data_IF_906905342423
#
_entry.id   IF_906905342423
#
_cell.length_a   1.000
_cell.length_b   1.000
_cell.length_c   1.000
_cell.angle_alpha   90.00
_cell.angle_beta   90.00
_cell.angle_gamma   90.00
#
_symmetry.space_group_name_H-M   'P 1'
#
loop_
_entity.id
_entity.type
_entity.pdbx_description
1 polymer ?
#
# COMPACT_ATOMS: atom_id res chain seq x y z
N UNK A 1 -2.61 -4.27 -7.98
CA UNK A 1 -0.72 -4.74 -7.34
C UNK A 1 -1.19 -4.28 -5.88
N UNK A 2 -0.55 -5.38 -5.26
CA UNK A 2 -0.66 -5.35 -3.18
C UNK A 2 1.30 -5.59 -2.57
N UNK A 3 1.38 -4.62 -1.89
CA UNK A 3 2.50 -4.97 -0.88
C UNK A 3 1.98 -5.27 0.26
N UNK A 4 3.08 -6.62 0.00
CA UNK A 4 2.68 -7.46 1.60
C UNK A 4 3.39 -6.78 3.24
N UNK A 5 2.98 -7.05 4.26
CA UNK A 5 3.56 -6.72 5.37
C UNK A 5 4.73 -7.29 5.88
N UNK A 6 5.72 -6.77 6.61
CA UNK A 6 7.25 -7.64 7.15
C UNK A 6 6.74 -9.06 7.40
N UNK A 7 7.89 -10.42 6.95
CA UNK A 7 8.11 -11.46 7.47
C UNK A 7 6.89 -11.90 6.77
N UNK A 8 5.99 -11.27 5.78
CA UNK A 8 4.85 -12.54 5.10
C UNK A 8 5.20 -13.25 4.01
N UNK A 9 5.10 -14.04 3.78
CA UNK A 9 5.89 -15.36 2.40
C UNK A 9 5.94 -14.16 0.87
N UNK A 10 6.64 -14.47 0.35
CA UNK A 10 6.72 -14.55 -0.74
C UNK A 10 5.31 -14.14 -1.68
N UNK A 11 4.84 -13.11 -2.34
CA UNK A 11 3.74 -12.86 -2.93
C UNK A 11 2.56 -11.87 -2.42
N UNK A 12 1.23 -12.44 -2.05
CA UNK A 12 0.25 -11.05 -1.42
C UNK A 12 0.30 -10.88 0.17
N UNK A 13 0.93 -12.55 0.85
CA UNK A 13 0.78 -12.22 2.05
C UNK A 13 -0.90 -12.71 2.62
N UNK A 14 -0.83 -13.22 3.36
CA UNK A 14 -2.43 -13.47 4.35
C UNK A 14 -3.24 -12.53 3.88
N UNK A 15 -3.38 -11.26 4.54
CA UNK A 15 -4.00 -10.20 4.59
C UNK A 15 -4.09 -9.17 2.95
N UNK A 16 -2.80 -9.68 2.41
CA UNK A 16 -3.26 -9.53 0.68
C UNK A 16 -3.98 -10.18 0.00
N UNK A 17 -4.15 -11.61 0.28
CA UNK A 17 -4.60 -12.62 -0.30
C UNK A 17 -6.37 -12.46 -0.10
N UNK A 18 -6.54 -11.77 1.39
CA UNK A 18 -7.99 -12.31 1.78
C UNK A 18 -8.23 -10.78 1.20
N UNK A 19 -7.92 -9.35 1.33
CA UNK A 19 -7.85 -8.72 -0.09
C UNK A 19 -8.49 -8.28 -1.19
N UNK A 20 -7.57 -9.16 -1.75
CA UNK A 20 -7.92 -9.37 -3.28
C UNK A 20 -9.14 -10.04 -3.43
N UNK A 21 -9.25 -11.36 -2.40
CA UNK A 21 -10.59 -12.13 -2.96
C UNK A 21 -11.56 -11.35 -2.59
N UNK A 22 -11.84 -10.90 -1.30
CA UNK A 22 -12.74 -9.33 -1.05
C UNK A 22 -13.11 -8.55 -2.52
N UNK A 23 -11.91 -7.89 -2.95
CA UNK A 23 -12.43 -6.80 -3.89
C UNK A 23 -13.08 -7.92 -5.09
N UNK A 24 -12.44 -9.55 -5.54
CA UNK A 24 -13.10 -9.90 -6.31
C UNK A 24 -14.62 -10.13 -6.29
N UNK A 25 -14.87 -10.81 -5.05
CA UNK A 25 -16.20 -10.57 -4.71
C UNK A 25 -17.21 -9.38 -5.30
N UNK A 26 -16.48 -8.10 -5.09
CA UNK A 26 -17.28 -7.56 -4.94
C UNK A 26 -17.52 -6.53 -6.38
N UNK A 27 -16.33 -6.35 -7.18
CA UNK A 27 -16.29 -6.14 -8.41
C UNK A 27 -17.36 -6.69 -9.55
N UNK A 28 -18.01 -7.82 -9.32
CA UNK A 28 -18.62 -8.61 -10.39
C UNK A 28 -18.24 -9.11 -11.50
N UNK A 29 -18.41 -8.77 -12.78
CA UNK A 29 -18.37 -9.74 -13.76
C UNK A 29 -16.48 -8.99 -14.38
N UNK A 30 -16.28 -7.89 -13.67
CA UNK A 30 -14.66 -7.36 -13.83
C UNK A 30 -13.47 -8.43 -13.90
N UNK A 31 -12.83 -8.26 -14.99
CA UNK A 31 -11.38 -8.94 -14.22
C UNK A 31 -10.58 -8.18 -13.63
N UNK A 32 -9.71 -9.08 -12.06
CA UNK A 32 -8.93 -8.61 -11.63
C UNK A 32 -8.27 -9.17 -11.92
N UNK A 33 -6.88 -8.50 -12.95
CA UNK A 33 -5.21 -9.26 -12.15
C UNK A 33 -4.80 -8.73 -11.30
N UNK A 34 -3.75 -9.57 -10.68
CA UNK A 34 -2.81 -9.84 -9.42
C UNK A 34 -1.86 -9.51 -9.28
N UNK A 35 -0.56 -8.26 -9.10
CA UNK A 35 0.63 -8.02 -9.12
C UNK A 35 0.75 -8.47 -7.43
N UNK A 36 1.39 -8.84 -7.08
CA UNK A 36 2.60 -8.28 -6.11
C UNK A 36 3.57 -7.83 -6.07
N UNK A 37 4.20 -7.04 -5.08
CA UNK A 37 5.86 -6.05 -5.23
C UNK A 37 6.51 -7.21 -4.39
N UNK A 38 7.58 -6.94 -5.17
CA UNK A 38 8.84 -7.95 -5.16
C UNK A 38 9.67 -7.25 -3.94
N UNK A 39 10.01 -7.79 -2.53
CA UNK A 39 10.85 -6.76 -1.85
C UNK A 39 11.12 -7.93 -1.03
N UNK A 40 12.21 -7.67 -0.01
CA UNK A 40 12.85 -8.19 1.03
C UNK A 40 11.60 -8.10 1.89
N UNK A 41 10.42 -8.08 2.36
CA UNK A 41 9.67 -7.36 3.42
C UNK A 41 9.89 -8.04 4.89
N UNK A 42 11.26 -7.07 5.21
CA UNK A 42 12.00 -7.60 6.54
C UNK A 42 12.23 -6.84 7.42
N UNK A 43 12.95 -6.54 8.47
CA UNK A 43 13.11 -5.65 9.28
C UNK A 43 14.09 -4.71 9.22
N UNK A 44 14.92 -5.33 7.67
CA UNK A 44 16.18 -4.43 7.42
C UNK A 44 15.32 -3.33 6.32
N UNK A 45 14.86 -2.39 7.56
CA UNK A 45 13.32 -1.25 6.84
C UNK A 45 14.14 -0.24 5.44
N UNK A 46 15.07 0.23 5.45
CA UNK A 46 16.39 0.34 4.20
C UNK A 46 15.58 -0.15 3.10
N UNK A 47 15.68 -1.38 3.27
CA UNK A 47 15.43 -2.36 1.68
C UNK A 47 13.95 -2.34 1.84
N UNK A 48 13.05 -1.49 2.25
CA UNK A 48 11.58 -0.70 1.68
C UNK A 48 11.65 -0.61 0.32
N UNK A 49 12.84 0.20 0.03
CA UNK A 49 13.29 1.18 -1.33
C UNK A 49 13.24 0.32 -2.27
N UNK A 50 13.16 -1.34 -2.11
CA UNK A 50 13.25 -1.98 -3.56
C UNK A 50 12.00 -2.20 -3.45
N UNK A 51 11.21 -2.87 -3.20
CA UNK A 51 9.35 -2.27 -2.92
C UNK A 51 8.73 -1.74 -3.66
N UNK A 52 9.26 -0.36 -3.11
CA UNK A 52 9.04 1.39 -3.70
C UNK A 52 9.36 1.43 -5.17
N UNK A 53 10.74 0.95 -5.90
CA UNK A 53 11.19 0.95 -7.14
C UNK A 53 10.33 -0.37 -7.81
N UNK A 54 10.25 -1.00 -7.29
CA UNK A 54 9.39 -2.40 -7.79
C UNK A 54 8.06 -1.87 -8.15
N UNK A 55 7.05 -1.54 -7.47
CA UNK A 55 6.09 -0.81 -7.64
C UNK A 55 5.68 0.13 -8.19
N UNK A 56 6.87 1.23 -8.01
CA UNK A 56 6.66 2.66 -9.55
C UNK A 56 6.76 2.04 -10.68
N UNK A 57 7.83 0.88 -10.93
CA UNK A 57 7.95 0.35 -12.37
C UNK A 57 7.15 0.14 -12.78
N UNK A 58 6.15 -0.75 -12.17
CA UNK A 58 5.60 -1.74 -12.23
C UNK A 58 3.85 -1.36 -12.77
N UNK A 59 3.40 0.15 -12.16
CA UNK A 59 3.07 0.87 -12.01
C UNK A 59 3.21 1.66 -13.56
N UNK A 60 4.37 2.58 -14.00
CA UNK A 60 4.82 3.10 -15.05
C UNK A 60 4.32 2.31 -16.48
N UNK A 61 4.81 0.99 -16.52
CA UNK A 61 4.46 -0.18 -17.06
C UNK A 61 3.06 -0.35 -17.68
N UNK A 62 2.42 -0.80 -16.90
CA UNK A 62 1.10 -0.43 -16.68
C UNK A 62 0.21 0.01 -17.92
N UNK A 63 0.59 1.80 -17.09
CA UNK A 63 0.24 3.30 -17.59
C UNK A 63 0.40 2.92 -18.98
N UNK A 64 1.49 2.32 -19.55
CA UNK A 64 2.30 2.90 -20.81
C UNK A 64 0.87 1.83 -21.93
N UNK A 65 1.38 0.41 -21.28
CA UNK A 65 1.30 -0.65 -21.78
C UNK A 65 -0.76 -1.38 -21.72
N UNK A 66 -0.93 -1.10 -21.15
CA UNK A 66 -2.51 -0.99 -20.81
C UNK A 66 -3.48 0.38 -20.33
N UNK A 67 -3.33 1.01 -20.93
CA UNK A 67 -4.23 2.37 -20.92
C UNK A 67 -5.52 2.42 -20.38
N UNK A 68 -5.91 1.18 -20.52
CA UNK A 68 -7.41 1.61 -20.22
C UNK A 68 -7.89 1.03 -18.51
N UNK A 69 -6.97 0.11 -18.54
CA UNK A 69 -6.40 -0.64 -17.21
C UNK A 69 -6.58 0.40 -15.70
N UNK A 70 -7.90 0.61 -15.15
CA UNK A 70 -7.84 1.05 -13.69
C UNK A 70 -6.92 0.29 -12.38
N UNK A 71 -5.87 0.77 -11.76
CA UNK A 71 -5.08 0.31 -11.22
C UNK A 71 -5.73 0.16 -9.35
N UNK A 72 -5.47 -0.37 -8.92
CA UNK A 72 -5.38 -0.46 -7.23
C UNK A 72 -4.68 -0.89 -6.72
N UNK A 73 -3.52 0.06 -5.75
CA UNK A 73 -2.95 -0.25 -5.05
C UNK A 73 -2.86 0.05 -3.83
N UNK A 74 -2.74 -1.68 -2.99
CA UNK A 74 -2.92 -2.12 -1.69
C UNK A 74 -1.72 -2.19 -1.05
N UNK A 75 -1.79 -1.90 0.04
CA UNK A 75 -0.43 -2.38 1.01
C UNK A 75 -0.92 -2.52 2.86
N UNK A 76 0.17 -3.82 2.63
CA UNK A 76 -0.56 -3.85 4.45
C UNK A 76 0.61 -3.44 5.31
N UNK A 77 1.04 -2.66 6.70
CA UNK A 77 1.94 -2.45 7.60
C UNK A 77 3.22 -1.95 7.05
N UNK A 78 4.71 -2.68 6.85
CA UNK A 78 5.56 -2.36 5.70
C UNK A 78 4.98 -2.29 4.33
N UNK A 79 4.08 -2.87 3.39
CA UNK A 79 3.93 -3.01 2.50
C UNK A 79 2.69 -1.23 2.39
N UNK A 80 2.21 -1.04 3.35
CA UNK A 80 1.56 0.52 3.47
C UNK A 80 2.62 1.64 3.10
N UNK A 81 3.22 0.87 4.15
CA UNK A 81 4.84 2.12 3.58
C UNK A 81 5.00 2.16 2.51
N UNK A 82 5.46 1.08 1.97
CA UNK A 82 5.86 1.20 0.58
C UNK A 82 4.76 1.69 -0.46
N UNK A 83 3.53 1.37 -0.69
CA UNK A 83 2.57 2.02 -1.01
C UNK A 83 2.37 3.78 -0.78
N UNK A 84 2.39 3.83 0.12
CA UNK A 84 2.23 5.57 0.83
C UNK A 84 3.65 5.88 0.25
N UNK A 85 4.48 5.80 0.10
CA UNK A 85 6.05 6.23 -0.83
C UNK A 85 5.78 6.11 -2.02
N UNK A 86 5.43 4.75 -2.59
CA UNK A 86 5.04 5.39 -3.73
C UNK A 86 4.00 6.43 -4.55
N UNK A 87 3.11 6.75 -3.25
CA UNK A 87 1.98 7.73 -3.78
C UNK A 87 2.39 8.99 -3.14
N UNK A 88 3.37 9.22 -2.28
CA UNK A 88 4.09 10.13 -2.14
C UNK A 88 4.43 11.74 -3.24
N UNK A 89 3.87 12.90 -2.86
CA UNK A 89 4.10 14.02 -3.68
C UNK A 89 5.71 14.80 -3.82
N UNK A 90 6.46 14.02 -2.95
CA UNK A 90 7.75 14.54 -3.20
C UNK A 90 8.68 13.09 -2.20
N UNK A 91 10.10 13.24 -2.00
CA UNK A 91 10.67 12.23 -2.01
C UNK A 91 11.06 13.37 -0.35
N UNK A 92 11.03 12.49 0.82
CA UNK A 92 10.92 12.38 1.77
C UNK A 92 12.13 13.17 2.58
N UNK A 93 12.26 14.17 3.48
CA UNK A 93 13.60 15.07 3.73
C UNK A 93 14.79 13.75 4.50
N UNK A 94 15.55 14.79 3.75
CA UNK A 94 17.13 13.50 4.13
C UNK A 94 16.76 11.77 3.83
N UNK A 95 16.51 12.04 2.78
CA UNK A 95 16.64 11.11 1.49
C UNK A 95 17.27 11.47 0.17
N UNK A 96 18.54 11.08 -0.04
CA UNK A 96 19.00 11.06 -1.00
C UNK A 96 17.93 10.69 -2.75
N UNK A 97 17.23 11.98 -3.47
CA UNK A 97 16.39 11.67 -4.13
C UNK A 97 17.19 10.67 -5.63
N UNK A 98 18.60 10.14 -5.51
CA UNK A 98 18.90 9.70 -6.10
C UNK A 98 18.90 8.01 -6.10
N UNK A 99 18.53 7.68 -4.54
CA UNK A 99 18.33 6.47 -4.53
C UNK A 99 16.29 6.03 -4.20
N UNK A 100 16.02 6.96 -4.70
CA UNK A 100 14.23 6.56 -4.95
C UNK A 100 13.81 6.77 -6.04
N UNK A 101 12.45 6.67 -6.17
CA UNK A 101 12.00 6.42 -7.36
C UNK A 101 11.19 8.32 -7.33
N UNK A 102 10.99 8.78 -8.32
CA UNK A 102 10.70 9.50 -8.24
C UNK A 102 9.14 10.08 -8.25
N UNK A 103 8.38 10.91 -7.84
CA UNK A 103 6.97 10.98 -7.31
C UNK A 103 6.54 10.62 -8.72
N UNK A 104 5.48 10.50 -9.02
CA UNK A 104 4.59 9.77 -10.00
C UNK A 104 3.75 11.25 -11.14
N UNK A 105 3.95 11.37 -11.65
CA UNK A 105 3.10 12.56 -12.34
C UNK A 105 1.60 12.05 -12.56
N UNK A 106 0.64 13.41 -12.38
CA UNK A 106 -0.41 13.61 -12.43
C UNK A 106 -0.95 12.44 -13.58
N UNK A 107 -0.49 12.76 -14.67
CA UNK A 107 -0.55 11.60 -15.70
C UNK A 107 -0.84 9.73 -15.40
N UNK A 108 0.25 9.77 -14.09
CA UNK A 108 -0.24 7.94 -14.01
C UNK A 108 -0.67 8.07 -12.78
N UNK A 109 -1.30 9.35 -12.07
CA UNK A 109 -2.28 8.93 -10.76
C UNK A 109 -3.68 8.69 -11.00
N UNK A 110 -3.91 9.82 -12.53
CA UNK A 110 -5.36 9.28 -13.24
C UNK A 110 -5.74 8.03 -13.78
N UNK A 111 -4.96 6.69 -13.88
CA UNK A 111 -4.79 5.38 -13.96
C UNK A 111 -5.21 4.81 -12.51
N UNK A 112 -4.69 5.55 -11.62
CA UNK A 112 -4.98 5.16 -10.21
C UNK A 112 -6.34 5.64 -9.72
N UNK A 113 -7.57 4.03 -9.37
CA UNK A 113 -8.51 4.24 -9.30
C UNK A 113 -8.81 4.33 -7.67
N UNK A 114 -8.44 3.59 -6.59
CA UNK A 114 -7.98 3.52 -5.68
C UNK A 114 -6.80 3.20 -5.10
N UNK A 115 -6.66 3.73 -3.53
CA UNK A 115 -5.36 3.29 -2.71
C UNK A 115 -5.85 2.53 -1.39
N UNK A 116 -5.75 1.69 -1.38
CA UNK A 116 -6.13 0.73 0.33
C UNK A 116 -4.74 0.58 1.09
N UNK A 117 -4.60 1.74 2.07
CA UNK A 117 -3.90 1.04 2.61
C UNK A 117 -4.23 0.64 4.25
N UNK A 118 -3.42 -0.84 4.96
CA UNK A 118 -4.01 -1.16 5.90
C UNK A 118 -3.13 -1.37 6.95
N UNK A 119 -3.05 -0.84 8.24
CA UNK A 119 -1.87 -0.94 9.47
C UNK A 119 -0.94 -0.03 8.77
N UNK A 120 -1.10 0.90 8.22
CA UNK A 120 0.40 1.97 7.52
C UNK A 120 0.83 2.88 8.86
N UNK A 121 1.93 2.56 8.91
CA UNK A 121 2.86 2.92 10.31
C UNK A 121 2.92 4.57 10.46
N UNK A 122 2.36 4.91 11.80
CA UNK A 122 2.54 6.20 12.12
C UNK A 122 3.25 6.92 12.14
N UNK A 123 3.74 8.19 12.31
CA UNK A 123 5.13 9.08 12.42
C UNK A 123 5.64 8.51 13.87
N UNK A 124 4.97 8.09 14.66
CA UNK A 124 5.75 7.61 16.17
C UNK A 124 6.44 6.18 15.78
N UNK A 125 6.06 5.02 15.07
CA UNK A 125 6.73 4.22 14.71
C UNK A 125 7.40 4.28 13.79
N UNK A 126 7.26 5.30 12.55
CA UNK A 126 8.03 5.57 11.49
C UNK A 126 9.68 6.42 12.42
N UNK A 127 9.58 7.26 13.31
CA UNK A 127 10.85 7.79 13.89
C UNK A 127 11.37 6.45 14.71
N UNK A 128 10.94 5.93 15.43
CA UNK A 128 11.17 4.68 16.06
C UNK A 128 12.45 4.16 15.35
N UNK A 129 11.62 3.74 14.14
CA UNK A 129 12.65 2.90 13.21
C UNK A 129 13.79 3.50 12.58
N UNK A 130 13.73 4.92 12.96
CA UNK A 130 14.93 5.97 11.62
C UNK A 130 14.24 6.13 10.76
N UNK A 131 12.89 5.55 9.95
CA UNK A 131 12.53 6.14 8.47
C UNK A 131 11.69 7.70 8.76
N UNK A 132 11.81 7.92 7.52
CA UNK A 132 11.32 9.33 7.25
C UNK A 132 9.72 9.26 7.27
N UNK A 133 8.04 9.85 7.76
CA UNK A 133 6.85 9.74 7.94
C UNK A 133 6.49 9.34 6.56
N UNK A 134 5.03 8.93 6.26
CA UNK A 134 4.59 8.52 5.28
C UNK A 134 3.53 9.54 5.05
N UNK A 135 3.72 9.98 3.48
CA UNK A 135 2.49 10.95 3.49
C UNK A 135 1.90 10.16 2.30
N UNK A 136 0.46 10.53 2.21
CA UNK A 136 -0.47 10.10 0.79
C UNK A 136 -0.54 11.38 -0.05
N UNK A 137 -0.08 11.31 -1.23
CA UNK A 137 0.48 12.88 -1.94
C UNK A 137 -1.22 13.63 -2.49
N UNK A 138 -1.37 14.47 -2.39
CA UNK A 138 -2.81 15.23 -2.74
C UNK A 138 -3.63 14.71 -4.31
N UNK A 139 -3.02 13.28 -5.20
CA UNK A 139 -3.22 13.56 -6.48
C UNK A 139 -4.45 11.91 -5.99
N UNK A 140 -3.56 11.29 -4.69
CA UNK A 140 -4.88 10.52 -4.61
C UNK A 140 -4.89 10.73 -3.23
N UNK A 141 -5.19 11.54 -2.31
CA UNK A 141 -6.20 11.78 -1.16
C UNK A 141 -7.26 11.18 -0.98
N UNK A 142 -7.98 12.11 -1.89
CA UNK A 142 -9.45 11.42 -2.04
C UNK A 142 -9.87 10.16 -2.60
N UNK A 143 -8.96 9.54 -3.15
CA UNK A 143 -8.91 8.07 -3.55
C UNK A 143 -7.97 6.86 -2.87
N UNK A 144 -7.83 7.40 -1.66
CA UNK A 144 -6.87 6.57 -0.66
C UNK A 144 -8.09 6.00 0.44
N UNK A 145 -8.17 5.22 0.88
CA UNK A 145 -8.18 4.56 2.64
C UNK A 145 -7.52 4.16 3.21
N UNK A 146 -6.88 4.92 4.60
CA UNK A 146 -6.19 4.39 5.45
C UNK A 146 -6.89 3.45 6.46
N UNK A 147 -6.51 2.35 7.43
CA UNK A 147 -7.27 1.83 7.93
C UNK A 147 -6.58 1.35 9.04
N UNK A 148 -6.68 1.73 10.08
CA UNK A 148 -6.01 0.86 11.64
C UNK A 148 -6.64 -0.06 12.30
N UNK A 149 -6.50 -0.80 12.92
CA UNK A 149 -7.08 -2.00 13.42
C UNK A 149 -7.18 -1.00 14.88
N UNK A 150 -8.15 -0.76 15.90
CA UNK A 150 -8.23 -0.79 17.19
C UNK A 150 -7.37 -1.18 17.91
N UNK A 151 -6.52 -0.51 18.68
CA UNK A 151 -5.35 -1.45 19.44
C UNK A 151 -4.05 -1.50 18.78
N UNK A 152 -3.75 -1.67 17.68
CA UNK A 152 -2.72 -1.65 16.70
C UNK A 152 -1.72 -0.68 17.15
N UNK A 153 -0.56 -1.46 17.79
CA UNK A 153 0.71 -0.36 18.17
C UNK A 153 1.46 0.36 17.01
N UNK A 154 1.11 -0.08 15.44
CA UNK A 154 2.00 0.16 14.00
C UNK A 154 1.32 1.73 13.76
N UNK A 155 0.12 1.91 14.10
CA UNK A 155 -1.16 2.67 13.12
C UNK A 155 -1.65 3.40 13.91
N UNK A 156 -1.79 3.29 15.57
CA UNK A 156 -1.71 4.18 16.54
C UNK A 156 -1.08 4.06 17.89
N UNK A 157 -1.45 4.97 18.84
CA UNK A 157 -0.95 4.50 20.26
C UNK A 157 -1.24 3.70 20.70
N UNK A 158 -1.90 2.57 20.35
CA UNK A 158 -2.67 1.45 21.05
C UNK A 158 -1.04 0.41 21.40
N UNK A 159 -1.30 -0.90 21.87
CA UNK A 159 -0.31 -2.02 22.88
C UNK A 159 -0.81 -2.92 22.27
N UNK A 160 -1.88 -3.63 21.73
CA UNK A 160 -1.85 -4.92 21.46
C UNK A 160 -1.98 -5.04 20.23
N UNK A 161 -0.58 -6.02 20.05
CA UNK A 161 0.10 -6.36 19.49
C UNK A 161 -0.81 -7.37 18.36
N UNK A 162 -1.46 -8.20 18.69
CA UNK A 162 -2.57 -8.75 18.07
C UNK A 162 -3.14 -8.04 16.90
N UNK A 163 -4.06 -7.19 17.37
CA UNK A 163 -4.75 -6.27 16.98
C UNK A 163 -3.88 -6.07 15.23
N UNK A 164 -2.64 -5.86 15.34
CA UNK A 164 -2.03 -5.55 13.87
C UNK A 164 -2.05 -7.01 12.88
N UNK A 165 -2.34 -8.04 13.65
CA UNK A 165 -2.89 -9.19 12.49
C UNK A 165 -4.24 -9.63 12.37
N UNK A 166 -5.15 -8.98 12.68
CA UNK A 166 -6.53 -9.01 13.02
C UNK A 166 -7.49 -9.02 12.04
N UNK A 167 -6.61 -7.86 10.96
CA UNK A 167 -7.47 -6.82 9.91
C UNK A 167 -8.32 -7.72 8.98
N UNK A 168 -8.27 -8.81 8.47
CA UNK A 168 -9.56 -9.59 8.07
C UNK A 168 -10.35 -10.40 9.09
N UNK A 169 -10.13 -10.36 10.65
CA UNK A 169 -11.15 -10.99 11.36
C UNK A 169 -12.39 -9.94 11.47
N UNK A 170 -11.60 -8.66 12.02
CA UNK A 170 -12.71 -7.85 12.43
C UNK A 170 -13.17 -6.86 11.01
N UNK A 171 -12.71 -7.39 9.46
CA UNK A 171 -13.20 -6.81 8.32
C UNK A 171 -13.14 -6.15 8.09
N UNK A 172 -11.62 -5.93 8.38
CA UNK A 172 -11.05 -4.34 8.08
C UNK A 172 -10.50 -4.53 6.45
N UNK A 173 -10.40 -5.60 6.22
CA UNK A 173 -10.09 -6.23 4.73
C UNK A 173 -11.39 -5.80 4.03
N UNK A 174 -12.29 -6.25 4.43
CA UNK A 174 -13.57 -6.21 3.68
C UNK A 174 -14.27 -4.66 2.93
N UNK A 175 -13.87 -4.10 4.49
CA UNK A 175 -14.13 -2.72 3.99
C UNK A 175 -13.31 -1.73 3.01
N UNK A 176 -12.31 -1.94 2.99
CA UNK A 176 -11.07 -1.86 2.09
C UNK A 176 -11.87 -1.90 1.07
N UNK A 177 -11.69 -2.84 0.80
CA UNK A 177 -12.13 -4.25 -0.50
C UNK A 177 -13.82 -3.44 -1.35
N UNK A 178 -14.44 -2.64 -0.52
CA UNK A 178 -16.03 -1.87 -0.38
C UNK A 178 -15.56 -1.07 -0.74
N UNK A 179 -14.36 -0.15 -0.39
CA UNK A 179 -14.18 1.13 -1.21
C UNK A 179 -13.80 1.09 -2.35
N UNK A 180 -12.98 0.10 -2.64
CA UNK A 180 -12.02 -0.29 -3.78
C UNK A 180 -13.16 -0.25 -5.02
N UNK A 181 -13.96 -1.37 -4.72
CA UNK A 181 -15.51 -1.65 -5.59
C UNK A 181 -16.30 -0.22 -6.23
N UNK A 182 -16.23 0.31 -5.35
CA UNK A 182 -17.30 1.51 -5.50
C UNK A 182 -16.52 2.78 -6.52
N UNK A 183 -14.68 2.35 -6.66
CA UNK A 183 -14.23 3.24 -7.99
C UNK A 183 -13.68 2.67 -9.02
N UNK A 184 -14.12 1.16 -9.09
CA UNK A 184 -13.52 0.46 -10.32
C UNK A 184 -15.18 0.17 -10.99
#
# INVERSE_FOLDING_TARGET
>A
MFARGTFAPQGLGGIGQDFVNAVRSKVGNKSVGVYAVVYPASTDFPTAVDGIRDAASHIENLVSTCPDTKLVLGGYSQGAAVIGFVTANAVPGGVDPSEVPKPMPASVADHVAAVALLGTPDTQFMQAIKQPPITVGPLYANKAIQLCAPGDPICSDGDDGAAHTSYTTIGLTDQAASFVAAKV
#
